data_IF_789922922219
#
_entry.id   IF_789922922219
#
_cell.length_a   1.000
_cell.length_b   1.000
_cell.length_c   1.000
_cell.angle_alpha   90.00
_cell.angle_beta   90.00
_cell.angle_gamma   90.00
#
_symmetry.space_group_name_H-M   'P 1'
#
loop_
_entity.id
_entity.type
_entity.pdbx_description
1 polymer ?
#
# COMPACT_ATOMS: atom_id res chain seq x y z
N UNK A 1 -27.12 -9.18 10.59
CA UNK A 1 -26.93 -7.73 9.65
C UNK A 1 -26.19 -8.00 8.12
N UNK A 2 -27.29 -8.29 7.01
CA UNK A 2 -26.36 -8.52 5.72
C UNK A 2 -26.83 -7.60 4.81
N UNK A 3 -25.49 -5.83 5.05
CA UNK A 3 -25.18 -5.41 3.84
C UNK A 3 -25.37 -5.55 2.47
N UNK A 4 -24.67 -6.91 2.32
CA UNK A 4 -24.77 -6.55 0.68
C UNK A 4 -26.30 -7.83 -0.16
N UNK A 5 -26.72 -8.05 0.87
CA UNK A 5 -28.25 -8.72 0.45
C UNK A 5 -29.45 -7.36 -0.30
N UNK A 6 -29.62 -7.60 -1.58
CA UNK A 6 -30.63 -7.03 -1.76
C UNK A 6 -32.06 -7.83 -2.48
N UNK A 7 -33.22 -6.42 -2.54
CA UNK A 7 -34.52 -7.18 -2.00
C UNK A 7 -34.69 -8.64 -0.87
N UNK A 8 -34.24 -8.44 0.26
CA UNK A 8 -34.45 -9.14 1.46
C UNK A 8 -33.97 -8.85 2.42
N UNK A 9 -34.79 -8.72 3.89
CA UNK A 9 -34.80 -8.15 5.07
C UNK A 9 -33.15 -8.18 5.41
N UNK A 10 -32.84 -6.48 6.21
CA UNK A 10 -31.22 -6.57 6.11
C UNK A 10 -30.85 -7.34 7.61
N UNK A 11 -31.90 -7.68 8.23
CA UNK A 11 -31.39 -8.26 9.15
C UNK A 11 -32.38 -9.94 9.51
N UNK A 12 -31.64 -10.96 9.45
CA UNK A 12 -32.38 -12.08 9.56
C UNK A 12 -31.63 -13.27 10.58
N UNK A 13 -32.66 -13.55 11.90
CA UNK A 13 -31.96 -14.91 12.59
C UNK A 13 -31.64 -16.20 12.04
N UNK A 14 -30.20 -16.46 12.30
CA UNK A 14 -29.90 -17.52 11.42
C UNK A 14 -29.49 -18.45 12.81
N UNK A 15 -30.21 -19.62 12.61
CA UNK A 15 -29.38 -20.85 13.92
C UNK A 15 -27.22 -20.92 13.70
N UNK A 16 -27.12 -21.69 14.79
CA UNK A 16 -25.63 -21.50 14.49
C UNK A 16 -25.07 -22.72 13.11
N UNK A 17 -26.39 -23.27 12.44
CA UNK A 17 -25.91 -24.21 11.45
C UNK A 17 -26.03 -23.71 10.21
N UNK A 18 -27.12 -22.67 10.17
CA UNK A 18 -27.17 -22.00 8.98
C UNK A 18 -26.24 -20.71 8.73
N UNK A 19 -25.13 -20.43 9.87
CA UNK A 19 -24.25 -19.56 9.71
C UNK A 19 -23.42 -19.44 8.87
N UNK A 20 -23.36 -18.81 7.78
CA UNK A 20 -22.28 -18.90 6.46
C UNK A 20 -21.19 -19.29 6.82
N UNK A 21 -20.19 -19.85 6.32
CA UNK A 21 -18.58 -20.41 6.48
C UNK A 21 -18.35 -19.27 6.08
N UNK A 22 -16.70 -19.15 6.62
CA UNK A 22 -16.00 -18.14 6.40
C UNK A 22 -15.30 -18.03 4.59
N UNK A 23 -15.62 -18.88 3.87
CA UNK A 23 -15.63 -19.29 2.29
C UNK A 23 -16.85 -18.39 1.70
N UNK A 24 -17.64 -18.93 2.49
CA UNK A 24 -19.48 -18.19 1.86
C UNK A 24 -19.41 -16.57 1.88
N UNK A 25 -19.16 -16.22 3.13
CA UNK A 25 -18.35 -14.87 3.59
C UNK A 25 -17.88 -13.87 2.82
N UNK A 26 -16.63 -14.97 2.29
CA UNK A 26 -15.72 -14.34 1.33
C UNK A 26 -16.18 -14.27 -0.12
N UNK A 27 -16.83 -15.12 -0.39
CA UNK A 27 -17.74 -15.05 -1.60
C UNK A 27 -18.70 -13.69 -1.66
N UNK A 28 -19.26 -14.25 -0.95
CA UNK A 28 -20.35 -13.01 -0.87
C UNK A 28 -19.58 -11.41 -1.05
N UNK A 29 -18.43 -11.14 0.15
CA UNK A 29 -17.58 -10.06 0.44
C UNK A 29 -17.51 -9.85 -1.02
N UNK A 30 -16.84 -10.52 -1.98
CA UNK A 30 -15.82 -10.45 -3.16
C UNK A 30 -17.17 -9.96 -4.13
N UNK A 31 -18.32 -10.38 -4.41
CA UNK A 31 -19.12 -10.29 -5.39
C UNK A 31 -19.84 -8.85 -4.83
N UNK A 32 -19.90 -8.23 -3.43
CA UNK A 32 -20.56 -7.30 -2.98
C UNK A 32 -19.70 -5.80 -3.25
N UNK A 33 -18.18 -6.00 -3.25
CA UNK A 33 -17.12 -5.75 -3.62
C UNK A 33 -16.61 -5.04 -4.95
N UNK A 34 -17.39 -5.95 -5.61
CA UNK A 34 -16.84 -6.05 -7.58
C UNK A 34 -15.35 -6.78 -7.51
N UNK A 35 -14.51 -7.70 -6.63
CA UNK A 35 -13.50 -8.43 -6.37
C UNK A 35 -13.53 -9.45 -7.91
N UNK A 36 -13.57 -9.44 -8.68
CA UNK A 36 -13.59 -10.59 -9.78
C UNK A 36 -12.35 -11.30 -10.02
N UNK A 37 -11.32 -10.33 -10.27
CA UNK A 37 -10.13 -10.53 -10.96
C UNK A 37 -9.22 -11.35 -10.07
N UNK A 38 -9.03 -12.28 -10.72
CA UNK A 38 -7.42 -13.11 -9.65
C UNK A 38 -6.60 -12.19 -9.28
N UNK A 39 -5.73 -11.47 -9.30
CA UNK A 39 -5.29 -10.20 -9.18
C UNK A 39 -5.41 -9.19 -8.44
N UNK A 40 -7.00 -8.78 -8.34
CA UNK A 40 -7.46 -8.04 -7.01
C UNK A 40 -7.71 -9.28 -5.56
N UNK A 41 -8.39 -10.27 -6.12
CA UNK A 41 -7.78 -10.97 -5.11
C UNK A 41 -7.01 -11.65 -4.53
N UNK A 42 -6.35 -11.23 -5.04
CA UNK A 42 -4.60 -11.74 -4.54
C UNK A 42 -4.27 -10.40 -3.69
N UNK A 43 -4.57 -9.22 -4.32
CA UNK A 43 -4.08 -8.11 -3.47
C UNK A 43 -5.27 -8.00 -2.07
N UNK A 44 -6.50 -8.02 -2.01
CA UNK A 44 -7.04 -8.01 -1.04
C UNK A 44 -7.20 -9.29 -0.13
N UNK A 45 -6.59 -10.06 -0.50
CA UNK A 45 -6.60 -11.67 0.52
C UNK A 45 -5.16 -11.63 1.56
N UNK A 46 -4.27 -10.23 0.65
CA UNK A 46 -2.55 -10.59 1.18
C UNK A 46 -2.66 -10.12 2.80
N UNK A 47 -2.26 -10.91 3.14
CA UNK A 47 -2.45 -10.71 5.14
C UNK A 47 -1.41 -9.30 5.55
N UNK A 48 -1.29 -8.78 6.29
CA UNK A 48 -0.80 -7.80 6.85
C UNK A 48 0.50 -8.25 7.43
N UNK A 49 1.42 -7.71 6.96
CA UNK A 49 2.76 -7.84 7.83
C UNK A 49 2.68 -7.76 9.13
N UNK A 50 3.35 -9.24 9.80
CA UNK A 50 3.40 -9.62 11.11
C UNK A 50 4.69 -10.32 11.37
N UNK A 51 5.41 -9.52 12.57
CA UNK A 51 6.81 -9.79 12.62
C UNK A 51 6.82 -10.38 14.04
N UNK A 52 6.05 -11.13 14.32
CA UNK A 52 5.76 -11.59 15.77
C UNK A 52 5.84 -11.12 17.16
N UNK A 53 5.72 -9.64 17.13
CA UNK A 53 5.91 -9.11 18.12
C UNK A 53 5.00 -8.59 18.82
N UNK A 54 3.36 -8.90 18.69
CA UNK A 54 2.44 -8.58 18.81
C UNK A 54 1.65 -7.46 18.32
N UNK A 55 2.37 -6.59 17.74
CA UNK A 55 2.29 -5.16 16.72
C UNK A 55 0.99 -5.71 15.91
N UNK A 56 0.03 -5.36 16.02
CA UNK A 56 -1.23 -5.52 14.79
C UNK A 56 -1.56 -3.88 14.59
N UNK A 57 -2.24 -3.50 13.18
CA UNK A 57 -2.62 -2.43 12.98
C UNK A 57 -3.73 -2.06 13.70
N UNK A 58 -3.73 -0.93 14.06
CA UNK A 58 -5.02 -0.24 15.15
C UNK A 58 -6.37 -0.04 14.04
N UNK A 59 -7.62 -0.39 14.62
CA UNK A 59 -8.95 -0.26 13.86
C UNK A 59 -9.28 1.19 12.72
N UNK A 60 -9.01 2.08 13.04
CA UNK A 60 -8.28 2.63 12.07
C UNK A 60 -7.53 2.84 10.64
N UNK A 61 -6.22 2.39 11.26
CA UNK A 61 -5.10 1.65 10.25
C UNK A 61 -5.43 0.82 9.52
N UNK A 62 -6.35 -0.02 9.93
CA UNK A 62 -7.00 -1.59 8.69
C UNK A 62 -8.11 -0.62 7.77
N UNK A 63 -8.82 -0.08 8.46
CA UNK A 63 -9.98 0.41 7.58
C UNK A 63 -9.38 1.36 6.50
N UNK A 64 -8.24 2.17 6.35
CA UNK A 64 -7.33 2.76 5.79
C UNK A 64 -6.53 2.06 4.67
N UNK A 65 -5.76 1.24 5.18
CA UNK A 65 -5.33 -0.18 4.88
C UNK A 65 -5.95 -0.74 3.55
N UNK A 66 -7.50 -1.17 4.16
CA UNK A 66 -7.51 -1.88 3.20
C UNK A 66 -8.86 -1.60 2.41
N UNK A 67 -9.39 -0.27 2.60
CA UNK A 67 -10.00 0.86 1.88
C UNK A 67 -9.40 0.80 0.71
N UNK A 68 -7.21 1.38 1.10
CA UNK A 68 -6.20 1.76 -0.26
C UNK A 68 -6.10 0.48 -1.01
N UNK A 69 -6.48 -0.96 -0.49
CA UNK A 69 -6.28 -2.12 -1.19
C UNK A 69 -7.36 -2.56 -1.78
N UNK A 70 -8.56 -2.25 -1.86
CA UNK A 70 -9.86 -2.05 -1.95
C UNK A 70 -9.79 -1.26 -3.66
N UNK A 71 -9.48 -0.01 -3.09
CA UNK A 71 -9.50 1.09 -4.31
C UNK A 71 -8.10 0.47 -5.32
N UNK A 72 -7.22 0.09 -5.44
CA UNK A 72 -6.56 -0.26 -6.27
C UNK A 72 -6.88 -1.36 -6.67
N UNK A 73 -7.63 -2.15 -6.23
CA UNK A 73 -7.90 -3.86 -6.91
C UNK A 73 -9.06 -3.35 -7.50
N UNK A 74 -9.85 -2.06 -7.42
CA UNK A 74 -10.64 -1.22 -8.51
C UNK A 74 -10.38 -0.67 -9.69
N UNK A 75 -9.04 -0.88 -9.57
CA UNK A 75 -8.24 0.29 -10.72
C UNK A 75 -8.04 2.09 -10.31
N UNK A 76 -8.34 1.73 -9.22
CA UNK A 76 -7.70 3.63 -8.73
C UNK A 76 -6.30 3.85 -9.16
N UNK A 77 -6.03 4.60 -9.54
CA UNK A 77 -4.26 4.88 -9.77
C UNK A 77 -4.11 6.12 -8.87
N UNK A 78 -4.61 6.86 -8.05
CA UNK A 78 -4.47 8.16 -7.09
C UNK A 78 -5.35 7.69 -5.62
N UNK A 79 -4.77 8.05 -5.11
CA UNK A 79 -5.27 7.61 -3.69
C UNK A 79 -5.05 8.69 -2.30
N UNK A 80 -5.90 9.28 -2.03
CA UNK A 80 -5.64 10.11 -0.36
C UNK A 80 -6.06 9.83 0.44
N UNK A 81 -4.85 9.38 1.10
CA UNK A 81 -5.12 8.90 2.77
C UNK A 81 -4.83 10.45 4.17
N UNK A 82 -5.95 10.22 4.64
CA UNK A 82 -5.80 11.80 5.62
C UNK A 82 -5.59 11.08 7.04
N UNK A 83 -4.52 11.66 7.61
CA UNK A 83 -4.00 11.05 8.92
C UNK A 83 -3.82 11.88 9.75
N UNK A 84 -3.68 12.09 11.34
CA UNK A 84 -3.67 13.05 11.86
C UNK A 84 -1.67 12.54 12.19
N UNK A 85 -1.42 13.90 12.96
CA UNK A 85 0.28 13.35 13.34
C UNK A 85 -0.26 12.05 14.33
N UNK A 86 1.23 11.73 14.56
CA UNK A 86 1.22 10.64 15.86
C UNK A 86 0.19 9.11 14.91
N UNK A 87 -0.58 9.05 14.00
CA UNK A 87 -1.12 8.10 14.00
C UNK A 87 -1.04 6.92 13.37
N UNK A 88 0.49 7.03 12.83
CA UNK A 88 1.13 5.92 12.40
C UNK A 88 0.92 5.80 10.80
N UNK A 89 1.12 7.25 10.10
CA UNK A 89 1.10 7.01 8.68
C UNK A 89 2.13 6.34 8.26
N UNK A 90 3.32 6.17 8.66
CA UNK A 90 4.55 5.62 8.11
C UNK A 90 4.24 3.92 7.83
N UNK A 91 3.63 3.67 9.22
CA UNK A 91 3.26 2.43 9.57
C UNK A 91 2.19 2.06 8.49
N UNK A 92 1.23 2.37 8.24
CA UNK A 92 0.49 2.47 7.34
C UNK A 92 0.64 2.13 5.60
N UNK A 93 1.55 3.34 5.30
CA UNK A 93 2.07 3.54 4.09
C UNK A 93 2.96 2.41 3.88
N UNK A 94 3.47 1.24 4.83
CA UNK A 94 4.67 0.40 5.03
C UNK A 94 3.92 -0.53 5.11
N UNK A 95 2.70 -0.89 5.26
CA UNK A 95 1.96 -1.87 5.51
C UNK A 95 0.84 -2.13 4.13
N UNK A 96 0.32 -1.16 3.41
CA UNK A 96 0.46 -0.87 1.86
C UNK A 96 1.04 -1.21 1.05
N UNK A 97 2.39 -1.12 1.44
CA UNK A 97 3.67 -0.80 0.01
C UNK A 97 3.77 -2.67 0.30
N UNK A 98 3.77 -3.32 1.55
CA UNK A 98 4.27 -4.44 1.88
C UNK A 98 3.10 -5.59 0.93
N UNK A 99 2.15 -5.17 1.30
CA UNK A 99 0.98 -6.30 0.70
C UNK A 99 0.97 -6.46 -0.80
N UNK A 100 0.68 -5.44 -1.04
CA UNK A 100 1.09 -5.24 -3.37
C UNK A 100 2.57 -5.84 -3.65
N UNK A 101 3.68 -5.79 -2.79
CA UNK A 101 4.86 -6.17 -2.77
C UNK A 101 4.59 -7.62 -2.88
N UNK A 102 4.18 -8.07 -1.32
CA UNK A 102 3.74 -9.71 -1.15
C UNK A 102 3.06 -10.19 -2.57
N UNK A 103 2.08 -9.78 -2.58
CA UNK A 103 1.14 -10.11 -3.56
C UNK A 103 1.65 -10.09 -4.94
N UNK A 104 2.67 -9.37 -5.24
CA UNK A 104 3.63 -9.78 -7.00
C UNK A 104 3.34 -8.93 -7.45
N UNK A 105 2.37 -7.89 -7.38
CA UNK A 105 1.24 -7.04 -7.97
C UNK A 105 2.14 -5.46 -8.47
N UNK A 106 2.94 -5.39 -7.11
CA UNK A 106 3.76 -4.17 -7.26
C UNK A 106 5.24 -4.07 -6.65
N UNK A 107 6.18 -4.35 -7.72
CA UNK A 107 7.47 -5.02 -6.93
C UNK A 107 8.71 -3.57 -7.07
N UNK A 108 8.19 -2.49 -7.93
CA UNK A 108 8.88 -1.45 -7.76
C UNK A 108 8.32 0.27 -6.95
N UNK A 109 8.65 0.01 -5.79
CA UNK A 109 7.85 0.83 -4.90
C UNK A 109 9.03 2.41 -4.35
N UNK A 110 8.86 3.31 -4.92
CA UNK A 110 9.01 4.53 -3.88
C UNK A 110 8.01 5.33 -2.84
N UNK A 111 9.07 5.28 -2.02
CA UNK A 111 8.20 6.05 -0.67
C UNK A 111 9.73 7.71 -0.37
N UNK A 112 8.46 8.54 -0.67
CA UNK A 112 9.15 10.18 -0.96
C UNK A 112 8.40 10.66 0.51
N UNK A 113 9.52 11.11 1.03
CA UNK A 113 8.87 12.50 1.99
C UNK A 113 10.11 13.87 1.90
N UNK A 114 9.67 14.87 2.36
CA UNK A 114 9.87 15.84 2.86
C UNK A 114 11.23 16.05 3.83
N UNK A 115 11.42 15.22 4.34
CA UNK A 115 12.81 15.47 5.49
C UNK A 115 13.72 14.25 5.68
N UNK A 116 14.57 14.37 5.82
CA UNK A 116 16.14 12.92 5.99
C UNK A 116 15.32 12.23 7.21
N UNK A 117 15.06 13.00 8.91
CA UNK A 117 14.59 12.78 9.79
C UNK A 117 13.43 11.71 9.19
N UNK A 118 12.15 11.56 8.42
CA UNK A 118 11.58 10.92 7.97
C UNK A 118 11.79 9.71 7.49
N UNK A 119 12.54 9.97 6.65
CA UNK A 119 13.58 8.53 5.88
C UNK A 119 14.00 7.89 6.49
N UNK A 120 14.69 8.40 7.32
CA UNK A 120 15.67 7.83 8.48
C UNK A 120 14.63 6.94 9.31
N UNK A 121 14.18 7.80 9.95
CA UNK A 121 12.83 6.93 11.03
C UNK A 121 11.95 5.80 10.30
N UNK A 122 11.61 6.03 8.85
CA UNK A 122 10.55 5.01 8.13
C UNK A 122 11.76 3.69 7.58
N UNK A 123 13.06 3.89 7.35
CA UNK A 123 14.50 3.54 7.16
C UNK A 123 14.34 2.04 8.38
N UNK A 124 14.71 3.04 9.73
CA UNK A 124 15.15 2.41 10.67
C UNK A 124 13.69 1.00 10.84
N UNK A 125 11.99 1.43 10.86
CA UNK A 125 11.59 1.33 11.94
C UNK A 125 10.29 0.41 11.10
N UNK A 126 9.90 1.28 10.61
CA UNK A 126 8.53 0.08 9.16
C UNK A 126 9.16 -0.60 8.14
N UNK A 127 10.30 0.20 7.85
CA UNK A 127 10.78 -0.39 5.92
C UNK A 127 11.83 -1.27 6.29
N UNK A 128 12.41 -1.13 7.35
CA UNK A 128 13.44 -2.47 7.47
C UNK A 128 13.14 -3.87 7.43
N UNK A 129 11.44 -4.06 7.26
CA UNK A 129 11.24 -5.44 7.03
C UNK A 129 11.66 -5.95 5.53
N UNK A 130 11.45 -4.93 4.39
CA UNK A 130 12.38 -5.11 3.49
C UNK A 130 13.47 -5.87 2.97
N UNK A 131 14.32 -5.66 4.13
CA UNK A 131 15.68 -6.36 4.14
C UNK A 131 16.90 -5.99 2.97
N UNK A 132 17.03 -6.50 2.30
CA UNK A 132 18.18 -5.96 1.29
C UNK A 132 17.92 -6.00 0.07
N UNK A 133 16.08 -5.63 -0.14
CA UNK A 133 15.58 -5.65 -1.33
C UNK A 133 15.09 -3.69 -1.51
N UNK A 134 15.15 -2.61 -0.26
CA UNK A 134 15.05 -1.98 -0.17
C UNK A 134 16.37 -0.55 0.13
N UNK A 135 17.03 0.50 -0.74
CA UNK A 135 17.62 1.24 -0.14
C UNK A 135 17.20 2.66 -0.15
N UNK A 136 18.21 3.47 0.60
CA UNK A 136 18.11 4.86 0.85
C UNK A 136 18.71 5.49 -0.55
N UNK A 137 18.02 6.52 -1.77
CA UNK A 137 18.77 7.05 -2.32
C UNK A 137 20.19 8.10 -2.15
N UNK A 138 20.73 8.38 -1.95
CA UNK A 138 22.27 9.14 -1.35
C UNK A 138 22.99 9.23 -2.61
N UNK A 139 23.71 10.40 -2.56
CA UNK A 139 24.49 11.00 -3.47
C UNK A 139 24.35 10.66 -4.69
N UNK A 140 23.32 11.08 -5.27
CA UNK A 140 23.23 11.11 -6.56
C UNK A 140 23.54 10.21 -7.21
N UNK A 141 23.51 8.76 -7.10
CA UNK A 141 23.78 7.92 -7.86
C UNK A 141 22.93 6.50 -7.42
N UNK A 142 21.53 5.91 -8.41
CA UNK A 142 20.58 5.31 -8.13
C UNK A 142 21.46 3.92 -8.62
N UNK A 143 21.15 2.58 -7.35
CA UNK A 143 21.53 1.32 -8.06
C UNK A 143 20.08 0.96 -8.37
N UNK A 144 19.67 0.14 -9.30
CA UNK A 144 18.41 -0.19 -10.06
C UNK A 144 17.92 -1.41 -9.69
N UNK A 145 18.59 -2.34 -8.74
CA UNK A 145 18.95 -3.45 -8.32
C UNK A 145 17.82 -3.61 -7.69
N UNK A 146 17.29 -2.70 -6.19
CA UNK A 146 16.67 -2.38 -5.27
C UNK A 146 15.01 -2.70 -5.75
N UNK A 147 14.04 -2.61 -5.15
CA UNK A 147 12.87 -2.87 -5.17
C UNK A 147 12.33 -1.92 -4.57
N UNK A 148 12.68 -1.58 -3.67
CA UNK A 148 12.01 -0.33 -2.66
C UNK A 148 13.12 1.00 -2.21
N UNK A 149 12.44 2.14 -2.40
CA UNK A 149 13.28 3.02 -2.67
C UNK A 149 13.02 4.21 -1.91
N UNK A 150 13.60 5.03 -0.87
CA UNK A 150 13.37 5.57 0.10
C UNK A 150 14.40 7.00 -0.48
N UNK A 151 13.44 8.10 -0.47
CA UNK A 151 14.18 9.93 -0.49
C UNK A 151 13.61 10.36 -0.20
N UNK A 152 14.14 11.60 -0.10
CA UNK A 152 13.81 12.63 -0.05
C UNK A 152 13.26 13.36 -1.38
N UNK A 153 12.05 14.57 -1.32
CA UNK A 153 11.60 14.95 -2.40
C UNK A 153 12.48 15.96 -3.07
N UNK A 154 13.56 16.85 -2.32
CA UNK A 154 14.33 17.44 -2.72
C UNK A 154 15.52 16.87 -3.51
N UNK A 155 15.78 15.85 -2.84
CA UNK A 155 17.21 15.24 -3.37
C UNK A 155 16.86 14.34 -4.90
N UNK A 156 15.66 14.33 -5.52
CA UNK A 156 15.24 13.70 -6.51
C UNK A 156 15.21 15.06 -7.48
N UNK A 157 14.83 16.18 -7.22
CA UNK A 157 14.59 17.12 -7.97
C UNK A 157 15.76 18.84 -7.18
N UNK A 158 17.33 18.11 -8.37
CA UNK A 158 18.17 19.34 -8.13
C UNK A 158 17.46 20.82 -8.58
N UNK A 159 18.13 21.80 -8.04
CA UNK A 159 18.25 23.20 -8.92
C UNK A 159 18.93 23.38 -9.84
N UNK A 160 19.70 22.74 -10.24
CA UNK A 160 20.79 22.42 -11.80
C UNK A 160 20.18 20.83 -12.12
N UNK A 161 19.75 20.85 -13.58
CA UNK A 161 19.45 19.97 -14.85
C UNK A 161 20.35 18.91 -14.81
N UNK A 162 21.21 19.08 -14.30
CA UNK A 162 22.55 17.65 -14.58
C UNK A 162 22.26 17.46 -12.68
N UNK A 163 21.66 17.74 -11.90
CA UNK A 163 21.59 16.57 -10.82
C UNK A 163 20.21 16.28 -10.22
N UNK A 164 19.51 16.01 -11.34
CA UNK A 164 17.92 15.46 -11.43
C UNK A 164 18.17 13.73 -11.45
N UNK A 165 18.35 13.72 -9.91
CA UNK A 165 18.62 12.00 -9.63
C UNK A 165 17.04 11.38 -10.19
N UNK A 166 15.87 11.78 -10.43
CA UNK A 166 15.07 11.12 -11.40
C UNK A 166 14.96 11.10 -12.55
N UNK A 167 15.94 11.67 -13.43
CA UNK A 167 16.09 11.28 -14.97
C UNK A 167 16.98 10.22 -14.95
N UNK A 168 17.66 9.41 -14.04
CA UNK A 168 18.22 8.33 -13.90
C UNK A 168 16.99 6.47 -14.02
N UNK A 169 15.95 7.31 -13.59
CA UNK A 169 14.82 6.63 -13.70
C UNK A 169 13.78 6.47 -14.80
N UNK A 170 13.85 5.51 -16.00
CA UNK A 170 12.87 5.38 -16.84
C UNK A 170 11.27 5.80 -16.47
N UNK A 171 10.50 6.34 -17.68
CA UNK A 171 8.84 6.49 -17.26
C UNK A 171 8.25 5.30 -17.19
N UNK A 172 7.78 5.18 -15.92
CA UNK A 172 7.30 3.90 -15.93
C UNK A 172 8.23 2.77 -14.78
N UNK A 173 9.21 3.27 -14.50
CA UNK A 173 10.15 2.72 -13.69
C UNK A 173 9.63 1.91 -12.00
N UNK A 174 9.21 2.99 -11.82
CA UNK A 174 8.24 2.57 -10.45
C UNK A 174 6.69 2.45 -10.74
N UNK A 175 6.46 1.13 -10.23
CA UNK A 175 4.57 0.73 -9.89
C UNK A 175 4.07 1.25 -8.57
N UNK A 176 4.30 1.55 -7.93
CA UNK A 176 3.86 2.48 -7.03
C UNK A 176 4.82 3.84 -6.23
N UNK A 177 4.28 4.97 -6.00
CA UNK A 177 4.71 6.37 -5.42
C UNK A 177 3.70 6.38 -4.49
N UNK A 178 4.41 6.90 -2.95
CA UNK A 178 3.96 7.03 -2.02
C UNK A 178 4.55 8.31 -1.44
N UNK A 179 3.86 9.19 -1.34
CA UNK A 179 4.04 10.93 -1.02
C UNK A 179 3.83 10.83 0.48
N UNK A 180 4.61 11.20 1.37
CA UNK A 180 4.24 10.84 2.68
C UNK A 180 3.74 12.48 3.50
N UNK A 181 3.40 13.06 3.35
CA UNK A 181 3.40 14.50 3.51
C UNK A 181 2.10 14.10 3.75
N UNK A 182 1.14 14.33 2.62
CA UNK A 182 -0.56 13.56 3.08
C UNK A 182 -0.47 12.54 2.50
N UNK A 183 0.09 11.42 2.88
CA UNK A 183 -0.06 10.43 2.41
C UNK A 183 -1.02 9.79 0.98
N UNK A 184 -0.37 10.57 0.26
CA UNK A 184 -0.80 10.23 -1.52
C UNK A 184 -0.02 8.91 -1.92
N UNK A 185 -0.83 8.15 -2.44
CA UNK A 185 -0.35 6.95 -3.03
C UNK A 185 -0.98 6.87 -4.62
N UNK A 186 0.36 7.00 -5.72
CA UNK A 186 0.17 6.91 -7.17
C UNK A 186 0.41 5.70 -7.25
N UNK A 187 -0.39 4.75 -8.12
CA UNK A 187 0.02 3.80 -9.13
C UNK A 187 0.08 3.99 -10.68
N UNK A 188 1.57 3.82 -10.92
CA UNK A 188 2.10 4.13 -12.54
C UNK A 188 1.38 2.59 -13.14
N UNK A 189 0.49 2.69 -13.86
CA UNK A 189 0.47 1.47 -15.02
C UNK A 189 1.21 2.14 -15.97
N UNK A 190 1.49 0.51 -16.71
CA UNK A 190 2.50 1.03 -18.47
C UNK A 190 1.61 1.72 -19.20
N UNK A 191 1.59 2.66 -19.58
CA UNK A 191 0.99 3.17 -20.22
C UNK A 191 0.97 2.06 -21.75
N UNK A 192 -0.41 1.42 -21.81
CA UNK A 192 -0.06 0.41 -23.12
C UNK A 192 -0.51 1.91 -24.42
#
# INVERSE_FOLDING_TARGET
HDKTAKDVPLEIELSLDEFPSPQQLWAKYKVFKGITEPENERITSQDYYFDGSGRRPRYYQQIAINRTIEAIAKGQNRILITMATGTGKTYVAFQIAYRLWKAGVKKRILFLADRNALIDQANRNDFKHFGDKKTVVKNRRVDKSYEVYLAIYQGLSGSEEEKNIYKQFTRGFFDLIIIFQILIIYLITPWT
#
